data_IF_725806568970
#
_entry.id   IF_725806568970
#
_cell.length_a   1.000
_cell.length_b   1.000
_cell.length_c   1.000
_cell.angle_alpha   90.00
_cell.angle_beta   90.00
_cell.angle_gamma   90.00
#
_symmetry.space_group_name_H-M   'P 1'
#
loop_
_entity.id
_entity.type
_entity.pdbx_description
1 polymer ?
#
# COMPACT_ATOMS: atom_id res chain seq x y z
N UNK A 1 22.93 37.36 87.72
CA UNK A 1 23.37 35.69 87.67
C UNK A 1 22.03 34.77 89.06
N UNK A 2 21.71 34.63 88.90
CA UNK A 2 21.18 33.56 89.53
C UNK A 2 19.95 32.27 88.63
N UNK A 3 20.16 31.20 88.86
CA UNK A 3 19.90 29.81 88.08
C UNK A 3 19.01 28.56 88.98
N UNK A 4 18.65 28.48 88.28
CA UNK A 4 17.70 27.48 88.88
C UNK A 4 16.83 27.02 90.20
N UNK A 5 15.46 26.23 90.08
CA UNK A 5 15.12 24.86 89.78
C UNK A 5 13.73 24.86 90.00
N UNK A 6 13.16 23.97 88.57
CA UNK A 6 11.90 23.24 88.71
C UNK A 6 11.68 22.64 90.00
N UNK A 7 10.43 22.63 90.58
CA UNK A 7 9.61 21.19 90.72
C UNK A 7 7.98 21.32 90.29
N UNK A 8 7.91 19.98 89.04
CA UNK A 8 5.77 20.70 88.89
C UNK A 8 5.50 19.58 89.54
N UNK A 9 4.08 20.03 89.93
CA UNK A 9 3.21 19.51 91.25
C UNK A 9 2.67 18.57 90.06
N UNK A 10 1.85 17.26 90.97
CA UNK A 10 1.53 16.23 90.49
C UNK A 10 0.24 16.14 90.72
N UNK A 11 -0.10 14.69 89.59
CA UNK A 11 -1.09 14.29 89.72
C UNK A 11 -2.37 14.14 88.94
N UNK A 12 -3.61 13.42 88.47
CA UNK A 12 -3.67 12.55 87.72
C UNK A 12 -5.04 12.36 86.83
N UNK A 13 -5.07 11.64 85.76
CA UNK A 13 -6.39 11.35 85.32
C UNK A 13 -7.73 11.41 85.91
N UNK A 14 -8.90 11.56 85.36
CA UNK A 14 -10.04 10.99 85.04
C UNK A 14 -11.27 11.88 84.46
N UNK A 15 -11.86 12.13 83.44
CA UNK A 15 -12.74 11.39 83.06
C UNK A 15 -14.03 12.11 82.71
N UNK A 16 -14.94 12.73 81.44
CA UNK A 16 -16.15 12.50 81.39
C UNK A 16 -16.30 13.42 79.90
N UNK A 17 -16.38 12.95 78.98
CA UNK A 17 -17.06 13.87 77.89
C UNK A 17 -17.11 13.17 76.60
N UNK A 18 -18.51 12.78 76.07
CA UNK A 18 -18.89 12.21 75.17
C UNK A 18 -19.03 13.00 73.45
N UNK A 19 -18.41 11.78 72.57
CA UNK A 19 -18.85 12.33 71.19
C UNK A 19 -18.44 10.77 70.88
N UNK A 20 -20.06 10.52 70.14
CA UNK A 20 -19.96 9.58 69.21
C UNK A 20 -19.49 9.80 67.85
N UNK A 21 -18.19 8.85 67.38
CA UNK A 21 -17.80 8.92 65.82
C UNK A 21 -17.55 8.03 65.27
N UNK A 22 -18.86 7.29 64.26
CA UNK A 22 -19.04 6.21 63.99
C UNK A 22 -18.21 6.30 62.51
N UNK A 23 -17.37 5.51 62.36
CA UNK A 23 -16.41 5.42 61.63
C UNK A 23 -17.14 4.38 60.61
N UNK A 24 -17.63 4.97 59.91
CA UNK A 24 -17.94 4.26 58.52
C UNK A 24 -16.82 3.91 57.51
N UNK A 25 -15.58 2.81 57.61
CA UNK A 25 -14.80 2.34 56.57
C UNK A 25 -15.64 2.08 55.76
N UNK A 26 -15.82 2.52 54.65
CA UNK A 26 -15.98 2.22 53.41
C UNK A 26 -15.06 1.43 52.74
N UNK A 27 -14.91 -0.14 52.68
CA UNK A 27 -13.70 -0.48 52.15
C UNK A 27 -14.46 -0.81 50.90
N UNK A 28 -13.84 0.86 49.80
CA UNK A 28 -14.27 0.29 48.42
C UNK A 28 -12.89 -0.59 47.98
N UNK A 29 -13.74 -2.18 47.86
CA UNK A 29 -12.47 -2.58 46.80
C UNK A 29 -12.37 -1.83 45.54
N UNK A 30 -10.93 -1.56 45.41
CA UNK A 30 -10.39 -1.36 43.76
C UNK A 30 -9.85 -2.58 43.26
N UNK A 31 -11.56 -3.36 42.33
CA UNK A 31 -10.87 -3.98 41.56
C UNK A 31 -10.01 -3.21 40.27
N UNK A 32 -8.72 -3.46 40.02
CA UNK A 32 -7.89 -3.59 38.98
C UNK A 32 -8.63 -4.60 38.05
N UNK A 33 -9.20 -3.97 36.63
CA UNK A 33 -9.10 -4.64 35.70
C UNK A 33 -8.23 -4.77 35.20
N UNK A 34 -7.27 -6.11 35.73
CA UNK A 34 -6.02 -6.25 34.80
C UNK A 34 -6.28 -6.53 33.11
N UNK A 35 -6.56 -5.51 31.93
CA UNK A 35 -6.42 -5.83 30.89
C UNK A 35 -5.08 -6.69 30.22
N UNK A 36 -5.07 -7.69 30.29
CA UNK A 36 -3.83 -8.47 29.84
C UNK A 36 -3.51 -7.82 28.53
N UNK A 37 -2.06 -7.41 28.44
CA UNK A 37 -1.55 -6.79 27.29
C UNK A 37 -1.51 -7.75 26.25
N UNK A 38 -1.69 -6.74 24.90
CA UNK A 38 -1.93 -7.47 23.87
C UNK A 38 -0.56 -7.49 23.10
N UNK A 39 -0.29 -9.03 22.58
CA UNK A 39 0.71 -8.78 21.72
C UNK A 39 1.44 -8.16 20.88
N UNK A 40 2.50 -7.28 21.04
CA UNK A 40 2.82 -6.37 19.58
C UNK A 40 2.69 -7.38 18.06
N UNK A 41 2.61 -6.59 17.60
CA UNK A 41 2.90 -7.40 16.29
C UNK A 41 4.06 -6.80 15.35
N UNK A 42 4.27 -6.99 14.39
CA UNK A 42 5.19 -6.89 12.97
C UNK A 42 4.42 -7.14 11.87
N UNK A 43 4.58 -6.08 11.17
CA UNK A 43 4.21 -5.84 9.42
C UNK A 43 4.45 -5.27 8.49
N UNK A 44 5.35 -6.23 7.59
CA UNK A 44 6.09 -6.57 6.69
C UNK A 44 5.15 -5.87 5.32
N UNK A 45 5.86 -5.40 4.22
CA UNK A 45 5.42 -4.83 3.07
C UNK A 45 6.68 -4.63 2.10
N UNK A 46 6.25 -5.28 0.75
CA UNK A 46 6.50 -4.69 -0.40
C UNK A 46 6.20 -4.99 -1.96
N UNK A 47 6.54 -4.96 -2.83
CA UNK A 47 6.13 -5.27 -4.24
C UNK A 47 7.07 -5.57 -4.48
N UNK A 48 6.41 -6.78 -5.91
CA UNK A 48 6.62 -7.73 -6.82
C UNK A 48 6.50 -7.34 -7.96
N UNK A 49 7.06 -7.14 -9.29
CA UNK A 49 8.81 -6.47 -9.32
C UNK A 49 8.31 -5.18 -7.84
N UNK A 50 9.64 -5.34 -7.49
CA UNK A 50 10.55 -4.12 -6.52
C UNK A 50 9.83 -2.51 -7.36
N UNK A 51 10.35 -2.23 -8.40
CA UNK A 51 10.04 -1.31 -9.14
C UNK A 51 8.52 -1.72 -10.17
N UNK A 52 7.10 -1.48 -10.16
CA UNK A 52 6.87 -1.87 -10.60
C UNK A 52 6.43 -0.64 -12.20
N UNK A 53 6.73 -0.96 -13.40
CA UNK A 53 6.35 0.14 -14.43
C UNK A 53 4.58 -0.30 -14.57
N UNK A 54 4.72 1.27 -15.55
CA UNK A 54 3.26 1.56 -15.83
C UNK A 54 2.55 0.74 -16.40
N UNK A 55 3.33 -0.61 -17.14
CA UNK A 55 2.55 -1.25 -17.98
C UNK A 55 2.66 -2.62 -17.31
N UNK A 56 2.70 -2.64 -15.99
CA UNK A 56 2.98 -4.25 -15.86
C UNK A 56 2.19 -4.15 -14.49
N UNK A 57 1.56 -5.42 -14.47
CA UNK A 57 0.18 -5.34 -12.83
C UNK A 57 1.89 -6.11 -12.21
N UNK A 58 1.33 -5.71 -10.34
CA UNK A 58 2.12 -6.17 -9.09
C UNK A 58 1.63 -6.28 -8.22
N UNK A 59 2.66 -7.70 -7.59
CA UNK A 59 1.55 -7.92 -5.92
C UNK A 59 2.47 -7.48 -5.11
N UNK A 60 1.91 -6.61 -4.00
CA UNK A 60 1.86 -6.26 -2.96
C UNK A 60 1.70 -7.22 -1.73
N UNK A 61 2.55 -8.11 -1.38
CA UNK A 61 2.47 -9.08 0.16
C UNK A 61 3.77 -8.21 0.85
N UNK A 62 3.58 -8.97 2.11
CA UNK A 62 3.99 -9.07 3.35
C UNK A 62 3.58 -10.12 4.39
N UNK A 63 4.09 -10.25 5.13
CA UNK A 63 4.38 -11.15 6.86
C UNK A 63 3.52 -9.89 8.03
N UNK A 64 2.85 -10.62 8.43
CA UNK A 64 2.16 -10.73 9.60
C UNK A 64 2.50 -11.33 10.86
N UNK A 65 3.65 -10.95 11.96
CA UNK A 65 4.03 -11.72 13.01
C UNK A 65 3.83 -11.05 14.29
N UNK A 66 3.88 -11.54 15.25
CA UNK A 66 3.82 -11.21 16.89
C UNK A 66 5.81 -10.67 16.67
N UNK A 67 5.51 -9.94 18.02
CA UNK A 67 6.55 -9.20 17.89
C UNK A 67 7.94 -9.94 18.53
N UNK A 68 7.31 -11.46 18.24
CA UNK A 68 8.50 -12.42 19.04
C UNK A 68 9.12 -13.21 17.16
N UNK A 69 8.74 -12.74 16.50
CA UNK A 69 8.36 -13.58 15.30
C UNK A 69 8.04 -14.57 14.71
N UNK A 70 6.68 -14.97 15.46
CA UNK A 70 5.67 -16.04 15.22
C UNK A 70 4.71 -15.61 13.88
N UNK A 71 4.70 -16.20 12.83
CA UNK A 71 3.53 -15.98 12.12
C UNK A 71 2.25 -15.86 12.84
N UNK A 72 1.50 -15.23 11.82
CA UNK A 72 0.23 -14.89 12.52
C UNK A 72 -0.63 -15.37 11.14
N UNK A 73 -1.27 -16.13 11.42
CA UNK A 73 -2.01 -16.94 10.13
C UNK A 73 -3.79 -16.44 10.95
N UNK A 74 -4.17 -16.61 9.30
CA UNK A 74 -5.85 -15.79 9.07
C UNK A 74 -6.65 -14.93 9.73
N UNK A 75 -5.46 -13.69 9.71
CA UNK A 75 -5.61 -12.24 9.89
C UNK A 75 -6.12 -11.65 8.97
N UNK A 76 -7.00 -10.72 9.00
CA UNK A 76 -7.42 -9.53 8.23
C UNK A 76 -6.16 -8.39 7.94
N UNK A 77 -5.67 -8.31 6.70
CA UNK A 77 -4.71 -7.17 6.27
C UNK A 77 -5.86 -6.41 5.45
N UNK A 78 -5.57 -5.00 5.74
CA UNK A 78 -6.57 -4.69 4.82
C UNK A 78 -5.09 -3.69 4.27
N UNK A 79 -5.41 -3.19 2.62
CA UNK A 79 -4.51 -2.73 1.57
C UNK A 79 -4.91 -1.04 1.68
N UNK A 80 -4.23 -0.39 1.93
CA UNK A 80 -4.72 1.20 1.48
C UNK A 80 -3.63 1.66 0.88
N UNK A 81 -4.31 2.40 0.04
CA UNK A 81 -3.59 3.69 -0.51
C UNK A 81 -3.55 4.76 -0.64
N UNK A 82 -2.95 6.17 -1.45
CA UNK A 82 -3.04 7.56 -0.76
C UNK A 82 -2.26 8.09 -2.58
N UNK A 83 -2.69 8.72 -3.39
CA UNK A 83 -1.97 9.32 -4.70
C UNK A 83 -1.63 10.86 -3.91
N UNK A 84 -1.73 10.90 -2.63
CA UNK A 84 -1.48 12.67 -2.30
C UNK A 84 -0.06 12.58 -1.39
N UNK A 85 -0.34 12.15 -0.51
CA UNK A 85 0.84 11.99 0.39
C UNK A 85 0.82 10.58 1.18
N UNK A 86 2.36 10.02 1.71
CA UNK A 86 2.75 9.42 2.57
C UNK A 86 2.73 9.62 4.04
N UNK A 87 2.45 10.38 4.53
CA UNK A 87 2.75 11.06 6.25
C UNK A 87 1.43 11.11 6.10
N UNK A 88 0.19 11.93 5.31
CA UNK A 88 -1.33 11.84 5.87
C UNK A 88 -2.46 10.93 5.21
N UNK A 89 -2.44 10.30 7.23
CA UNK A 89 -3.56 9.19 7.36
C UNK A 89 -4.74 8.98 6.91
N UNK A 90 -5.19 10.77 6.76
CA UNK A 90 -6.44 10.70 6.53
C UNK A 90 -6.69 10.63 4.76
N UNK A 91 -5.58 11.05 3.79
CA UNK A 91 -5.65 10.61 2.89
C UNK A 91 -5.41 9.17 2.53
N UNK A 92 -5.78 8.07 2.99
CA UNK A 92 -5.14 7.01 2.78
C UNK A 92 -6.88 6.18 2.66
N UNK A 93 -7.10 5.40 1.27
CA UNK A 93 -8.15 4.92 0.81
C UNK A 93 -8.34 3.04 1.04
N UNK A 94 -8.91 2.69 1.27
CA UNK A 94 -8.78 1.40 1.55
C UNK A 94 -9.35 0.74 0.14
N UNK A 95 -8.20 0.16 -0.21
CA UNK A 95 -8.07 -0.97 -1.59
C UNK A 95 -9.05 -2.36 -1.39
N UNK A 96 -8.68 -2.88 0.09
CA UNK A 96 -9.33 -4.55 -0.16
C UNK A 96 -8.57 -5.14 1.42
N UNK A 97 -9.19 -5.93 1.71
CA UNK A 97 -8.91 -7.20 2.42
C UNK A 97 -8.14 -8.45 2.52
N UNK A 98 -7.68 -9.13 2.79
CA UNK A 98 -7.41 -10.39 2.70
C UNK A 98 -6.62 -10.86 4.20
N UNK A 99 -7.06 -12.20 4.01
CA UNK A 99 -6.18 -13.33 5.21
C UNK A 99 -4.89 -13.60 4.55
N UNK A 100 -4.26 -13.15 5.84
CA UNK A 100 -2.79 -14.02 6.14
C UNK A 100 -3.34 -15.52 6.18
N UNK A 101 -1.93 -16.46 5.11
CA UNK A 101 -2.24 -17.47 5.27
C UNK A 101 -1.82 -17.80 6.41
N UNK A 102 -0.90 -19.49 6.76
CA UNK A 102 -0.61 -19.85 7.82
C UNK A 102 0.49 -19.23 8.39
N UNK A 103 1.57 -19.46 7.57
CA UNK A 103 2.34 -18.70 7.60
C UNK A 103 2.85 -17.29 7.46
N UNK A 104 1.48 -16.29 7.67
CA UNK A 104 1.23 -15.13 8.51
C UNK A 104 1.38 -14.23 7.14
N UNK A 105 1.55 -14.50 5.63
CA UNK A 105 1.64 -14.25 4.40
C UNK A 105 0.94 -13.83 3.95
N UNK A 106 -0.08 -12.60 3.15
CA UNK A 106 -1.05 -12.17 2.37
C UNK A 106 -0.29 -11.18 1.24
N UNK A 107 -0.92 -11.32 0.17
CA UNK A 107 -0.33 -10.88 -1.35
C UNK A 107 -2.08 -10.03 -1.75
N UNK A 108 -1.89 -8.87 -1.85
CA UNK A 108 -2.99 -8.24 -3.05
C UNK A 108 -1.99 -8.30 -4.53
N UNK A 109 -3.38 -8.12 -5.49
CA UNK A 109 -2.63 -8.36 -7.04
C UNK A 109 -3.26 -6.71 -7.08
N UNK A 110 -2.17 -5.82 -7.57
CA UNK A 110 -2.62 -4.52 -8.56
C UNK A 110 -2.63 -4.79 -9.81
N UNK A 111 -3.42 -4.25 -10.73
CA UNK A 111 -3.71 -4.29 -12.10
C UNK A 111 -2.91 -3.08 -12.64
N UNK A 112 -2.61 -3.41 -13.95
CA UNK A 112 -1.62 -2.58 -14.87
C UNK A 112 -2.19 -1.33 -14.95
N UNK A 113 -3.35 -0.43 -14.47
CA UNK A 113 -3.89 0.73 -14.93
C UNK A 113 -3.75 1.64 -13.37
N UNK A 114 -3.20 1.18 -12.72
CA UNK A 114 -3.09 2.00 -10.92
C UNK A 114 -2.30 3.47 -11.09
N UNK A 115 -2.64 4.43 -11.08
CA UNK A 115 -1.82 5.44 -10.23
C UNK A 115 -0.38 5.75 -9.82
N UNK A 116 0.13 6.10 -9.99
CA UNK A 116 1.31 6.84 -9.08
C UNK A 116 0.76 6.63 -7.72
N UNK A 117 1.17 5.52 -6.48
CA UNK A 117 0.51 5.53 -5.41
C UNK A 117 1.27 5.17 -4.31
N UNK A 118 0.91 5.70 -3.08
CA UNK A 118 1.57 4.95 -1.77
C UNK A 118 0.54 4.30 -1.27
N UNK A 119 1.49 2.97 -0.96
CA UNK A 119 0.67 2.37 -0.32
C UNK A 119 1.06 1.34 1.09
N UNK A 120 0.31 1.32 1.84
CA UNK A 120 0.31 0.43 3.13
C UNK A 120 -0.60 -0.64 3.68
N UNK A 121 -0.29 -1.24 4.20
CA UNK A 121 -0.75 -2.51 4.71
C UNK A 121 -1.58 -2.00 6.33
N UNK A 122 -2.42 -2.77 6.87
CA UNK A 122 -2.55 -2.16 8.28
C UNK A 122 -3.73 -3.60 8.40
N UNK A 123 -3.32 -3.94 9.99
CA UNK A 123 -4.11 -4.97 10.81
C UNK A 123 -4.72 -4.03 12.24
N UNK A 124 -6.10 -4.29 12.52
CA UNK A 124 -6.83 -3.82 13.21
C UNK A 124 -6.05 -3.93 14.54
N UNK A 125 -5.73 -5.02 14.86
CA UNK A 125 -5.33 -5.98 15.98
C UNK A 125 -7.01 -6.66 15.77
N UNK A 126 -6.85 -7.07 17.31
CA UNK A 126 -8.29 -8.14 17.89
C UNK A 126 -8.05 -8.25 19.65
N UNK A 127 -8.54 -9.03 20.33
CA UNK A 127 -8.04 -8.98 21.74
C UNK A 127 -6.98 -9.73 22.32
N UNK A 128 -6.01 -10.08 21.32
CA UNK A 128 -4.96 -11.12 21.86
C UNK A 128 -3.20 -10.06 21.31
N UNK A 129 -4.37 -9.45 19.82
CA UNK A 129 -2.84 -9.00 19.28
C UNK A 129 -2.94 -7.40 19.00
N UNK A 130 -1.81 -6.46 19.42
CA UNK A 130 -1.91 -4.81 19.14
C UNK A 130 -2.24 -4.28 17.62
N UNK A 131 -3.24 -3.41 17.59
CA UNK A 131 -3.12 -2.99 15.75
C UNK A 131 -1.52 -2.93 15.76
N UNK A 132 -1.35 -2.75 14.27
CA UNK A 132 -0.27 -2.17 12.98
C UNK A 132 -0.73 -1.91 11.73
N UNK A 133 0.11 -0.68 11.92
CA UNK A 133 0.26 -0.02 10.17
C UNK A 133 1.67 -0.34 9.95
N UNK A 134 1.99 -1.07 8.59
CA UNK A 134 3.34 -1.13 8.08
C UNK A 134 3.85 0.15 7.87
N UNK A 135 5.06 0.09 7.23
CA UNK A 135 5.72 1.27 6.60
C UNK A 135 5.25 1.71 5.12
N UNK A 136 4.80 2.90 4.89
CA UNK A 136 4.47 3.19 3.80
C UNK A 136 5.48 2.92 2.40
N UNK A 137 5.09 2.53 1.35
CA UNK A 137 6.12 2.23 -0.07
C UNK A 137 5.33 2.88 -1.01
N UNK A 138 6.19 3.21 -2.06
CA UNK A 138 5.60 3.94 -3.35
C UNK A 138 5.76 3.02 -4.35
N UNK A 139 4.70 2.72 -5.11
CA UNK A 139 4.40 2.43 -6.75
C UNK A 139 4.87 3.06 -7.77
N UNK A 140 5.44 2.71 -8.74
CA UNK A 140 5.24 3.75 -9.99
C UNK A 140 5.74 5.23 -9.65
N UNK A 141 7.11 5.29 -8.93
CA UNK A 141 7.46 6.50 -8.63
C UNK A 141 6.76 7.48 -8.11
N UNK A 142 5.54 7.42 -7.03
CA UNK A 142 4.79 7.37 -6.16
C UNK A 142 5.83 9.08 -5.01
N UNK A 143 5.14 10.32 -5.61
CA UNK A 143 6.46 11.36 -4.37
C UNK A 143 7.89 11.29 -4.99
N UNK A 144 8.15 11.03 -5.75
CA UNK A 144 9.19 10.88 -6.73
C UNK A 144 9.09 12.42 -8.05
N UNK A 145 10.03 13.18 -8.50
CA UNK A 145 10.46 13.79 -9.48
C UNK A 145 9.94 13.45 -10.84
N UNK A 146 9.94 12.02 -10.84
CA UNK A 146 9.28 11.08 -12.07
C UNK A 146 8.58 10.45 -11.91
N UNK A 147 7.63 10.44 -11.25
CA UNK A 147 6.37 9.42 -11.00
C UNK A 147 5.48 8.67 -12.60
N UNK A 148 5.70 7.68 -12.37
CA UNK A 148 5.26 6.62 -13.86
C UNK A 148 3.59 7.38 -13.94
N UNK A 149 3.31 8.21 -14.35
CA UNK A 149 1.80 8.30 -14.85
C UNK A 149 1.47 7.35 -16.47
N UNK A 150 0.07 6.54 -15.99
CA UNK A 150 -0.61 6.63 -17.30
C UNK A 150 -1.38 7.67 -18.00
N UNK A 151 -0.33 8.48 -18.43
CA UNK A 151 -1.14 9.33 -19.57
C UNK A 151 -1.59 8.59 -20.64
N UNK A 152 -2.14 8.17 -20.80
CA UNK A 152 -3.44 7.75 -21.85
C UNK A 152 -3.88 6.18 -21.29
N UNK A 153 -4.97 5.83 -21.70
CA UNK A 153 -5.71 4.76 -21.95
C UNK A 153 -4.53 3.99 -22.71
N UNK A 154 -5.17 2.70 -23.05
CA UNK A 154 -4.28 1.62 -24.54
C UNK A 154 -5.12 1.09 -25.48
N UNK A 155 -4.73 0.72 -26.58
CA UNK A 155 -5.33 0.42 -27.70
C UNK A 155 -4.54 -0.93 -28.16
N UNK A 156 -4.97 -1.37 -29.67
CA UNK A 156 -4.82 -2.51 -30.32
C UNK A 156 -4.68 -1.85 -31.65
N UNK A 157 -3.42 -2.29 -32.82
CA UNK A 157 -3.60 -2.34 -34.10
C UNK A 157 -2.93 -3.37 -34.70
N UNK A 158 -4.02 -4.16 -35.33
CA UNK A 158 -3.45 -4.75 -36.94
C UNK A 158 -2.65 -3.85 -38.23
N UNK A 159 -1.86 -4.37 -38.41
CA UNK A 159 -1.13 -3.99 -38.95
C UNK A 159 -0.90 -5.16 -40.23
N UNK A 160 -1.40 -4.58 -41.71
CA UNK A 160 -0.85 -5.51 -42.58
C UNK A 160 -0.15 -4.63 -43.77
N UNK A 161 0.57 -5.99 -44.74
CA UNK A 161 1.42 -5.18 -45.86
C UNK A 161 1.18 -5.95 -47.29
N UNK A 162 1.46 -5.10 -48.14
CA UNK A 162 1.57 -5.63 -49.41
C UNK A 162 2.55 -5.21 -50.74
N UNK A 163 3.07 -6.26 -50.62
CA UNK A 163 3.13 -7.63 -50.40
C UNK A 163 3.69 -8.12 -48.67
N UNK A 164 2.92 -9.23 -48.41
CA UNK A 164 3.30 -9.39 -47.11
C UNK A 164 4.67 -9.64 -46.30
N UNK A 165 4.92 -9.96 -45.16
CA UNK A 165 6.30 -9.89 -44.76
C UNK A 165 7.33 -8.85 -44.98
N UNK A 166 6.72 -7.93 -44.80
CA UNK A 166 7.15 -6.64 -44.14
C UNK A 166 7.82 -6.31 -42.85
N UNK A 167 8.78 -6.16 -42.43
CA UNK A 167 9.26 -5.08 -40.89
C UNK A 167 8.28 -4.34 -40.92
N UNK A 168 7.86 -4.27 -39.39
CA UNK A 168 6.91 -3.52 -38.56
C UNK A 168 7.70 -2.78 -37.45
N UNK A 169 7.36 -1.05 -37.89
CA UNK A 169 8.18 -0.15 -37.01
C UNK A 169 7.13 0.35 -36.38
N UNK A 170 6.92 0.64 -35.05
CA UNK A 170 6.05 0.89 -34.39
C UNK A 170 6.73 2.12 -33.86
N UNK A 171 6.56 3.54 -33.89
CA UNK A 171 7.64 4.45 -32.97
C UNK A 171 8.90 4.57 -33.16
N UNK A 172 9.55 3.99 -34.74
CA UNK A 172 10.56 4.03 -35.27
C UNK A 172 11.28 2.45 -34.74
N UNK A 173 10.68 1.92 -33.52
CA UNK A 173 10.94 0.67 -32.90
C UNK A 173 10.66 -0.43 -34.02
N UNK A 174 11.20 -1.86 -34.33
CA UNK A 174 11.08 -3.14 -34.64
C UNK A 174 10.24 -3.66 -33.69
N UNK A 175 8.97 -3.90 -33.88
CA UNK A 175 8.18 -4.09 -33.54
C UNK A 175 7.98 -6.15 -33.84
N UNK A 176 8.06 -6.12 -35.52
CA UNK A 176 8.02 -7.73 -35.78
C UNK A 176 7.72 -7.78 -37.43
N UNK A 177 6.95 -8.74 -37.82
CA UNK A 177 6.70 -8.64 -39.17
C UNK A 177 5.19 -8.55 -40.07
N UNK A 178 4.87 -7.96 -40.47
CA UNK A 178 3.47 -8.05 -41.29
C UNK A 178 2.63 -9.39 -42.19
N UNK A 179 1.81 -9.88 -41.36
CA UNK A 179 0.75 -9.31 -40.54
C UNK A 179 1.17 -8.96 -39.21
N UNK A 180 1.21 -7.88 -38.59
CA UNK A 180 1.32 -7.72 -36.82
C UNK A 180 0.13 -7.30 -36.36
N UNK A 181 0.07 -7.76 -35.10
CA UNK A 181 -1.19 -7.81 -33.96
C UNK A 181 -0.37 -6.90 -33.16
N UNK A 182 -0.19 -5.58 -32.90
CA UNK A 182 0.40 -4.73 -31.77
C UNK A 182 -0.58 -4.25 -30.57
N UNK A 183 -0.38 -4.88 -29.19
CA UNK A 183 -1.22 -4.18 -28.41
C UNK A 183 -0.36 -3.14 -27.40
N UNK A 184 -1.24 -2.90 -26.03
CA UNK A 184 -0.45 -2.19 -25.07
C UNK A 184 0.09 -0.18 -25.86
N UNK A 185 -0.65 -0.08 -27.10
CA UNK A 185 -0.10 1.62 -27.68
C UNK A 185 -0.87 2.06 -26.84
N UNK A 186 -0.16 3.29 -26.38
CA UNK A 186 -0.81 4.77 -25.94
C UNK A 186 -1.88 5.43 -26.94
N UNK A 187 -3.17 5.68 -26.27
CA UNK A 187 -4.07 6.55 -26.71
C UNK A 187 -3.80 7.74 -27.79
N UNK A 188 -3.69 7.86 -28.75
CA UNK A 188 -3.07 8.80 -29.32
C UNK A 188 -2.64 8.25 -30.73
N UNK A 189 -1.98 9.41 -31.69
CA UNK A 189 -1.21 9.27 -33.29
C UNK A 189 -0.32 8.58 -32.80
N UNK A 190 0.21 6.82 -33.39
CA UNK A 190 1.34 6.77 -33.40
C UNK A 190 1.96 6.48 -35.15
N UNK A 191 3.34 6.45 -35.13
CA UNK A 191 3.74 6.22 -36.69
C UNK A 191 4.12 4.54 -36.73
N UNK A 192 4.05 4.00 -37.78
CA UNK A 192 3.79 2.93 -38.43
C UNK A 192 4.63 2.90 -39.51
N UNK A 193 5.88 2.31 -39.96
CA UNK A 193 6.86 2.53 -40.52
C UNK A 193 7.15 0.67 -41.39
N UNK A 194 6.79 0.45 -42.35
CA UNK A 194 7.21 -0.40 -42.63
C UNK A 194 8.32 -0.85 -44.11
N UNK A 195 9.06 -1.55 -43.37
CA UNK A 195 10.14 -2.03 -44.68
C UNK A 195 10.00 -3.20 -45.23
N UNK A 196 10.64 -3.44 -46.65
CA UNK A 196 11.03 -4.70 -46.70
C UNK A 196 11.47 -4.42 -47.89
N UNK A 197 12.81 -5.77 -48.08
CA UNK A 197 13.66 -5.50 -49.26
C UNK A 197 13.66 -5.58 -50.40
N UNK A 198 13.91 -4.90 -51.11
CA UNK A 198 13.21 -4.50 -52.85
C UNK A 198 12.24 -3.20 -53.09
N UNK A 199 11.95 -3.59 -51.71
CA UNK A 199 10.73 -1.40 -51.78
C UNK A 199 11.00 -0.82 -51.43
N UNK A 200 10.39 0.36 -51.20
CA UNK A 200 10.71 1.86 -50.14
C UNK A 200 10.26 1.79 -49.01
N UNK A 201 10.50 1.97 -48.17
CA UNK A 201 9.97 2.06 -46.79
C UNK A 201 8.63 2.86 -46.48
N UNK A 202 7.65 2.71 -46.10
CA UNK A 202 6.07 3.46 -46.24
C UNK A 202 6.11 4.16 -44.48
N UNK A 203 5.50 4.79 -44.43
CA UNK A 203 5.21 5.28 -43.43
C UNK A 203 4.12 5.70 -43.01
N UNK A 204 3.14 5.78 -42.24
CA UNK A 204 1.99 6.04 -42.14
C UNK A 204 1.21 6.54 -40.44
N UNK A 205 0.97 7.29 -40.03
CA UNK A 205 0.16 7.71 -38.33
C UNK A 205 -1.08 6.88 -39.09
N UNK A 206 -0.84 6.70 -37.29
CA UNK A 206 -2.54 5.44 -36.94
C UNK A 206 -2.53 6.08 -35.53
N UNK A 207 -4.53 6.76 -35.47
CA UNK A 207 -4.79 6.82 -33.83
C UNK A 207 -5.36 5.41 -33.35
N UNK A 208 -4.66 5.25 -32.14
CA UNK A 208 -4.88 4.13 -31.57
C UNK A 208 -6.21 4.90 -30.52
N UNK A 209 -6.79 3.98 -30.10
CA UNK A 209 -7.83 3.97 -29.09
C UNK A 209 -8.19 2.89 -28.46
N UNK A 210 -8.43 3.03 -27.07
CA UNK A 210 -9.01 1.88 -26.27
C UNK A 210 -10.16 1.27 -26.22
N UNK A 211 -11.17 2.43 -27.41
CA UNK A 211 -12.56 1.66 -27.44
C UNK A 211 -12.17 0.58 -28.55
N UNK A 212 -11.65 0.65 -29.83
CA UNK A 212 -11.56 -0.05 -30.40
C UNK A 212 -10.19 -0.41 -31.33
N UNK A 213 -10.21 -2.03 -31.78
CA UNK A 213 -8.76 -1.95 -32.05
C UNK A 213 -9.13 -1.41 -34.03
N UNK A 214 -7.86 -0.65 -33.79
CA UNK A 214 -7.24 0.02 -35.22
C UNK A 214 -6.63 -1.28 -36.02
N UNK A 215 -7.14 -0.79 -37.78
CA UNK A 215 -6.80 -1.80 -38.42
C UNK A 215 -5.63 -1.20 -39.86
N UNK A 216 -4.87 -0.73 -39.63
CA UNK A 216 -3.76 -0.47 -41.01
C UNK A 216 -2.99 -1.46 -42.16
N UNK A 217 -3.59 -0.69 -43.47
CA UNK A 217 -2.91 -2.17 -44.53
C UNK A 217 -2.13 -0.70 -45.06
N UNK A 218 -1.16 -1.08 -45.33
CA UNK A 218 -0.44 -0.15 -46.51
C UNK A 218 0.95 -0.79 -47.44
N UNK A 219 0.30 -0.50 -48.58
CA UNK A 219 1.22 -1.01 -49.95
C UNK A 219 2.58 -0.57 -50.04
N UNK A 220 3.36 -1.16 -50.63
CA UNK A 220 4.81 -0.92 -50.43
C UNK A 220 5.19 -0.86 -51.96
N UNK A 221 5.93 0.42 -52.40
CA UNK A 221 6.25 0.83 -53.90
C UNK A 221 7.80 0.29 -53.79
N UNK A 222 8.04 0.04 -55.11
CA UNK A 222 9.25 -0.36 -55.69
C UNK A 222 9.99 0.87 -56.11
#
# INVERSE_FOLDING_TARGET
MSRVRSIHVQNPLRLRTIICLILIVSVITVTAVVTADKTQTNLTIGLSPAEPSVNESFHVSGILSSSDGKPLGNKHITLESSEKSASDSESFKVLGTKDTDAEGKYDFFRPVDTPPEFLQAKFLGNDNFAPIVSKVISARGAGTDHPQVVTGKVGTVMIYSTPAGADVYIDDILRGVSPYHAGGLSEGTHNVTLSKTGYRNETQDVYISPKFDASLTITLKQ
#
